data_IF_137007584855
#
_entry.id   IF_137007584855
#
_cell.length_a   1.000
_cell.length_b   1.000
_cell.length_c   1.000
_cell.angle_alpha   90.00
_cell.angle_beta   90.00
_cell.angle_gamma   90.00
#
_symmetry.space_group_name_H-M   'P 1'
#
loop_
_entity.id
_entity.type
_entity.pdbx_description
1 polymer ?
#
# COMPACT_ATOMS: atom_id res chain seq x y z
N UNK A 1 -29.56 -13.34 51.21
CA UNK A 1 -29.90 -12.75 49.35
C UNK A 1 -29.12 -14.59 49.18
N UNK A 2 -30.04 -15.39 48.80
CA UNK A 2 -29.26 -16.60 48.45
C UNK A 2 -27.96 -16.89 47.40
N UNK A 3 -27.30 -17.36 47.06
CA UNK A 3 -26.33 -17.59 46.03
C UNK A 3 -26.66 -17.90 44.78
N UNK A 4 -27.99 -18.11 44.11
CA UNK A 4 -28.30 -18.58 43.25
C UNK A 4 -29.15 -17.36 42.54
N UNK A 5 -29.64 -16.15 43.42
CA UNK A 5 -30.47 -14.87 43.35
C UNK A 5 -28.72 -13.97 42.83
N UNK A 6 -27.56 -14.04 43.65
CA UNK A 6 -26.23 -13.44 43.47
C UNK A 6 -25.76 -13.91 41.81
N UNK A 7 -26.38 -14.95 41.65
CA UNK A 7 -25.63 -15.76 40.36
C UNK A 7 -26.31 -15.02 39.31
N UNK A 8 -27.64 -15.43 39.63
CA UNK A 8 -28.63 -14.44 38.47
C UNK A 8 -28.98 -12.64 38.58
N UNK A 9 -28.04 -11.90 39.34
CA UNK A 9 -28.02 -10.79 39.28
C UNK A 9 -26.41 -10.91 38.43
N UNK A 10 -25.57 -11.20 38.49
CA UNK A 10 -24.13 -11.36 38.17
C UNK A 10 -24.62 -11.57 36.25
N UNK A 11 -25.73 -12.58 36.21
CA UNK A 11 -25.95 -12.80 34.67
C UNK A 11 -26.82 -11.55 34.02
N UNK A 12 -27.58 -10.66 34.77
CA UNK A 12 -28.03 -9.88 34.10
C UNK A 12 -27.54 -8.98 33.91
N UNK A 13 -26.48 -8.73 34.95
CA UNK A 13 -25.44 -7.68 34.65
C UNK A 13 -25.03 -7.45 33.60
N UNK A 14 -24.17 -8.80 33.74
CA UNK A 14 -23.51 -9.49 32.26
C UNK A 14 -23.45 -8.37 30.97
N UNK A 15 -25.23 -9.71 30.97
CA UNK A 15 -26.42 -8.99 29.77
C UNK A 15 -26.55 -7.49 29.64
N UNK A 16 -26.91 -7.12 30.50
CA UNK A 16 -26.58 -5.61 30.77
C UNK A 16 -26.06 -4.82 30.39
N UNK A 17 -24.37 -4.99 30.08
CA UNK A 17 -22.87 -4.52 29.75
C UNK A 17 -23.02 -4.93 28.72
N UNK A 18 -23.66 -6.26 28.06
CA UNK A 18 -23.82 -6.71 26.61
C UNK A 18 -24.59 -5.60 25.69
N UNK A 19 -25.69 -5.38 25.91
CA UNK A 19 -26.87 -4.82 25.68
C UNK A 19 -26.55 -2.87 25.86
N UNK A 20 -25.53 -2.94 26.33
CA UNK A 20 -25.06 -1.27 26.82
C UNK A 20 -24.44 -0.46 25.43
N UNK A 21 -25.70 0.02 24.70
CA UNK A 21 -25.82 1.04 23.63
C UNK A 21 -24.81 1.78 23.91
N UNK A 22 -24.43 2.33 25.03
CA UNK A 22 -23.29 3.34 24.76
C UNK A 22 -21.87 3.02 24.64
N UNK A 23 -21.92 2.11 25.45
CA UNK A 23 -20.32 0.86 24.71
C UNK A 23 -20.38 0.91 23.27
N UNK A 24 -21.38 -0.01 23.03
CA UNK A 24 -21.42 -0.06 21.47
C UNK A 24 -21.55 0.82 20.65
N UNK A 25 -21.78 1.96 20.85
CA UNK A 25 -21.84 3.52 20.47
C UNK A 25 -20.37 3.87 20.02
N UNK A 26 -19.54 3.70 21.32
CA UNK A 26 -18.37 3.93 21.06
C UNK A 26 -17.44 3.22 20.40
N UNK A 27 -17.53 2.03 20.26
CA UNK A 27 -16.90 0.84 19.46
C UNK A 27 -17.22 1.20 18.36
N UNK A 28 -18.41 1.69 18.09
CA UNK A 28 -18.60 1.42 16.37
C UNK A 28 -17.93 2.70 15.93
N UNK A 29 -18.09 3.92 16.98
CA UNK A 29 -17.22 5.26 16.24
C UNK A 29 -15.93 5.14 16.38
N UNK A 30 -15.60 4.46 16.86
CA UNK A 30 -13.51 4.25 17.37
C UNK A 30 -13.14 3.11 15.91
N UNK A 31 -14.20 1.93 15.77
CA UNK A 31 -14.37 0.97 14.40
C UNK A 31 -14.18 2.48 12.86
N UNK A 32 -15.15 3.17 13.15
CA UNK A 32 -15.38 4.24 12.09
C UNK A 32 -14.26 5.03 11.38
N UNK A 33 -13.73 5.50 12.62
CA UNK A 33 -12.38 6.19 12.86
C UNK A 33 -11.23 5.53 12.19
N UNK A 34 -11.09 4.20 12.43
CA UNK A 34 -9.89 3.52 12.25
C UNK A 34 -10.40 3.47 10.51
N UNK A 35 -11.79 3.01 9.96
CA UNK A 35 -11.88 2.80 8.61
C UNK A 35 -11.42 3.88 8.05
N UNK A 36 -11.75 5.06 8.48
CA UNK A 36 -11.50 6.33 7.56
C UNK A 36 -10.09 6.41 7.85
N UNK A 37 -9.03 5.89 8.73
CA UNK A 37 -7.98 6.53 8.78
C UNK A 37 -6.81 5.68 7.86
N UNK A 38 -7.61 4.00 7.78
CA UNK A 38 -6.94 3.11 6.51
C UNK A 38 -7.18 3.67 5.34
N UNK A 39 -8.44 3.90 5.08
CA UNK A 39 -8.93 4.39 3.57
C UNK A 39 -7.48 5.91 3.50
N UNK A 40 -7.34 6.47 4.19
CA UNK A 40 -6.50 7.97 4.23
C UNK A 40 -5.19 7.37 3.44
N UNK A 41 -4.69 6.59 4.66
CA UNK A 41 -3.17 5.49 4.33
C UNK A 41 -3.39 5.57 2.65
N UNK A 42 -4.29 4.60 2.49
CA UNK A 42 -4.93 3.71 1.04
C UNK A 42 -4.40 5.08 -0.18
N UNK A 43 -5.28 6.01 0.21
CA UNK A 43 -4.94 7.08 -0.91
C UNK A 43 -3.71 7.80 -0.96
N UNK A 44 -3.04 7.90 0.13
CA UNK A 44 -1.50 8.88 0.69
C UNK A 44 -0.70 7.70 -0.52
N UNK A 45 -0.91 6.65 -0.22
CA UNK A 45 -0.42 4.98 -0.91
C UNK A 45 -0.51 5.16 -2.80
N UNK A 46 -1.98 5.54 -3.06
CA UNK A 46 -1.59 5.92 -3.91
C UNK A 46 -1.80 7.10 -4.86
N UNK A 47 -1.58 8.26 -4.03
CA UNK A 47 -0.87 8.92 -4.68
C UNK A 47 0.63 9.61 -4.64
N UNK A 48 1.10 8.59 -4.20
CA UNK A 48 2.32 8.40 -3.66
C UNK A 48 3.31 7.28 -5.23
N UNK A 49 2.74 6.77 -5.39
CA UNK A 49 2.65 5.55 -6.26
C UNK A 49 2.55 6.06 -7.99
N UNK A 50 1.06 7.17 -7.35
CA UNK A 50 1.00 7.90 -9.31
C UNK A 50 1.55 8.53 -9.39
N UNK A 51 2.67 9.65 -8.59
CA UNK A 51 3.51 10.58 -8.76
C UNK A 51 4.72 9.59 -8.99
N UNK A 52 4.89 8.92 -8.45
CA UNK A 52 6.46 7.86 -8.79
C UNK A 52 5.79 7.20 -9.91
N UNK A 53 5.28 6.52 -10.45
CA UNK A 53 4.83 6.52 -11.83
C UNK A 53 4.80 6.98 -12.98
N UNK A 54 4.64 8.47 -12.98
CA UNK A 54 5.06 9.50 -13.59
C UNK A 54 5.99 9.97 -13.68
N UNK A 55 7.41 9.95 -12.70
CA UNK A 55 8.33 10.16 -12.99
C UNK A 55 8.95 9.47 -13.72
N UNK A 56 8.89 7.76 -13.34
CA UNK A 56 8.98 6.78 -14.34
C UNK A 56 9.02 6.84 -15.70
N UNK A 57 8.18 7.59 -15.75
CA UNK A 57 7.79 7.53 -17.23
C UNK A 57 7.95 9.15 -18.12
N UNK A 58 8.77 10.10 -17.10
CA UNK A 58 9.71 10.90 -17.76
C UNK A 58 10.85 10.17 -17.79
N UNK A 59 11.41 9.21 -16.82
CA UNK A 59 13.06 8.95 -17.05
C UNK A 59 12.88 7.79 -18.44
N UNK A 60 11.89 7.29 -18.18
CA UNK A 60 11.86 6.47 -19.35
C UNK A 60 11.71 7.21 -20.63
N UNK A 61 11.06 7.95 -20.90
CA UNK A 61 11.13 9.16 -22.20
C UNK A 61 12.69 9.58 -22.54
N UNK A 62 13.27 9.70 -21.74
CA UNK A 62 14.81 10.58 -21.26
C UNK A 62 15.69 9.64 -21.78
N UNK A 63 15.56 8.33 -20.90
CA UNK A 63 16.19 7.16 -21.41
C UNK A 63 16.11 6.76 -22.95
N UNK A 64 15.13 6.23 -23.17
CA UNK A 64 14.59 6.17 -24.51
C UNK A 64 15.49 6.77 -25.83
N UNK A 65 15.19 8.39 -25.27
CA UNK A 65 15.88 9.28 -26.74
C UNK A 65 17.57 9.40 -26.25
N UNK A 66 17.77 8.90 -25.51
CA UNK A 66 19.45 8.65 -24.92
C UNK A 66 19.72 7.96 -25.78
N UNK A 67 19.34 6.21 -25.79
CA UNK A 67 19.39 5.27 -26.42
C UNK A 67 19.64 5.17 -27.96
N UNK A 68 18.38 6.13 -28.51
CA UNK A 68 18.12 6.34 -30.08
C UNK A 68 19.12 7.25 -30.62
N UNK A 69 19.89 8.14 -29.71
CA UNK A 69 20.82 8.90 -29.93
C UNK A 69 22.58 7.96 -29.96
N UNK A 70 22.82 7.18 -28.85
CA UNK A 70 23.32 6.24 -29.18
C UNK A 70 23.30 5.43 -30.48
N UNK A 71 22.76 4.82 -30.51
CA UNK A 71 22.41 3.78 -31.61
C UNK A 71 22.90 4.64 -32.91
N UNK A 72 22.12 5.66 -33.07
CA UNK A 72 22.12 6.36 -33.91
C UNK A 72 23.47 6.88 -34.64
N UNK A 73 24.87 7.09 -33.18
CA UNK A 73 26.34 7.61 -34.06
C UNK A 73 26.92 5.94 -34.31
N UNK A 74 26.51 5.09 -34.74
CA UNK A 74 26.95 3.57 -35.07
C UNK A 74 27.76 3.82 -36.32
N UNK A 75 28.87 3.47 -36.15
CA UNK A 75 29.62 3.90 -38.42
C UNK A 75 29.72 2.25 -38.55
N UNK A 76 29.62 1.48 -37.66
CA UNK A 76 29.71 -0.37 -38.21
C UNK A 76 28.57 -1.32 -37.78
N UNK A 77 28.58 -2.29 -38.53
CA UNK A 77 27.35 -3.24 -37.86
C UNK A 77 27.35 -3.89 -36.49
N UNK A 78 29.15 -4.26 -35.95
CA UNK A 78 29.29 -4.41 -34.84
C UNK A 78 29.13 -3.37 -33.78
N UNK A 79 29.48 -2.07 -33.86
CA UNK A 79 29.07 -1.25 -33.03
C UNK A 79 27.50 -1.03 -32.85
N UNK A 80 26.85 -1.15 -33.88
CA UNK A 80 25.06 -0.96 -33.56
C UNK A 80 24.84 -2.27 -32.96
N UNK A 81 25.03 -3.50 -33.18
CA UNK A 81 24.70 -4.66 -32.63
C UNK A 81 25.19 -4.45 -30.83
N UNK A 82 26.51 -3.96 -30.86
CA UNK A 82 26.86 -3.88 -29.34
C UNK A 82 25.47 -2.86 -28.57
N UNK A 83 26.11 -1.72 -29.36
CA UNK A 83 24.83 -0.37 -28.58
C UNK A 83 23.57 -0.95 -28.34
N UNK A 84 23.00 -1.63 -29.62
CA UNK A 84 21.69 -2.08 -29.38
C UNK A 84 21.24 -3.18 -27.90
N UNK A 85 22.42 -3.87 -27.63
CA UNK A 85 22.62 -4.82 -26.66
C UNK A 85 22.46 -4.06 -25.36
N UNK A 86 23.28 -3.35 -25.31
CA UNK A 86 23.32 -2.52 -23.90
C UNK A 86 21.88 -1.35 -23.90
N UNK A 87 21.55 -1.06 -24.57
CA UNK A 87 20.34 -0.42 -24.77
C UNK A 87 19.41 -1.44 -23.93
N UNK A 88 19.04 -2.82 -24.39
CA UNK A 88 18.48 -3.76 -23.58
C UNK A 88 18.61 -3.84 -22.56
N UNK A 89 20.01 -3.94 -21.99
CA UNK A 89 20.13 -4.48 -20.87
C UNK A 89 19.92 -3.41 -19.42
N UNK A 90 20.10 -1.93 -20.23
CA UNK A 90 19.98 -0.79 -19.31
C UNK A 90 18.54 -0.77 -19.32
N UNK A 91 17.59 -1.19 -20.62
CA UNK A 91 16.32 -1.02 -20.20
C UNK A 91 15.50 -1.87 -19.04
N UNK A 92 15.99 -3.35 -19.12
CA UNK A 92 15.65 -4.03 -18.29
C UNK A 92 16.23 -4.24 -16.58
N UNK A 93 17.14 -3.56 -16.47
CA UNK A 93 17.42 -3.01 -14.81
C UNK A 93 17.12 -1.84 -14.56
N UNK A 94 16.33 -0.77 -15.33
CA UNK A 94 15.93 0.38 -15.27
C UNK A 94 14.44 -0.48 -14.77
N UNK A 95 13.63 -1.48 -15.88
CA UNK A 95 12.14 -1.30 -15.49
C UNK A 95 12.27 -2.47 -13.80
N UNK A 96 13.37 -3.26 -14.07
CA UNK A 96 13.23 -4.81 -12.84
C UNK A 96 13.27 -3.44 -11.54
N UNK A 97 14.28 -2.52 -11.30
CA UNK A 97 14.21 -1.33 -10.32
C UNK A 97 13.02 -0.68 -9.96
N UNK A 98 12.33 -0.33 -11.48
CA UNK A 98 10.76 0.30 -11.37
C UNK A 98 9.77 -0.47 -10.31
N UNK A 99 9.72 -1.39 -11.08
CA UNK A 99 8.67 -2.36 -11.04
C UNK A 99 8.70 -2.83 -8.94
N UNK A 100 9.84 -3.08 -8.52
CA UNK A 100 10.25 -3.44 -7.39
C UNK A 100 10.14 -1.89 -6.59
N UNK A 101 10.48 -0.55 -7.01
CA UNK A 101 10.24 0.66 -5.89
C UNK A 101 8.47 1.18 -5.66
N UNK A 102 7.64 0.74 -7.09
CA UNK A 102 5.80 0.41 -7.30
C UNK A 102 5.70 -0.65 -5.82
N UNK A 103 6.20 -1.52 -6.42
CA UNK A 103 5.81 -2.79 -5.18
C UNK A 103 5.99 -2.26 -3.81
N UNK A 104 7.19 -1.57 -3.42
CA UNK A 104 7.09 -1.28 -2.28
C UNK A 104 6.43 -0.25 -1.57
N UNK A 105 6.08 0.98 -2.22
CA UNK A 105 5.40 1.46 -2.42
C UNK A 105 3.47 0.63 -2.17
N UNK A 106 3.45 0.03 -2.86
CA UNK A 106 1.90 -0.50 -2.85
C UNK A 106 2.00 -1.23 -1.74
N UNK A 107 2.71 -2.18 -1.29
CA UNK A 107 3.19 -2.92 -0.16
C UNK A 107 2.83 -1.87 1.22
N UNK A 108 3.89 -1.22 1.19
CA UNK A 108 4.12 -0.63 2.13
C UNK A 108 2.24 0.39 2.85
N UNK A 109 1.86 0.86 1.92
CA UNK A 109 0.54 1.38 1.99
C UNK A 109 -0.67 0.21 2.42
N UNK A 110 -0.32 -1.08 2.39
CA UNK A 110 -1.30 -1.91 2.17
C UNK A 110 -1.07 -2.72 3.37
N UNK A 111 0.55 -2.65 3.87
CA UNK A 111 0.39 -2.71 5.39
C UNK A 111 0.22 -2.03 6.52
N UNK A 112 0.07 -0.68 6.35
CA UNK A 112 -0.14 0.04 7.46
C UNK A 112 -1.67 -0.18 7.36
N UNK A 113 -2.34 -0.13 6.21
CA UNK A 113 -3.51 -0.10 6.02
C UNK A 113 -4.11 -1.53 7.16
N UNK A 114 -3.61 -2.46 6.79
CA UNK A 114 -3.95 -3.70 7.51
C UNK A 114 -3.46 -4.05 9.07
N UNK A 115 -2.62 -3.35 9.24
CA UNK A 115 -2.75 -3.18 10.71
C UNK A 115 -3.78 -2.94 11.13
N UNK A 116 -3.66 -1.30 11.21
CA UNK A 116 -5.02 -0.63 11.51
C UNK A 116 -6.68 -1.35 11.54
N UNK A 117 -6.57 -2.49 10.41
CA UNK A 117 -8.23 -3.24 9.85
C UNK A 117 -7.71 -4.29 11.46
N UNK A 118 -6.59 -4.56 11.72
CA UNK A 118 -5.95 -5.35 12.62
C UNK A 118 -6.44 -4.95 14.06
N UNK A 119 -6.56 -4.18 14.45
CA UNK A 119 -6.43 -3.21 15.37
C UNK A 119 -8.28 -2.89 15.96
N UNK A 120 -8.67 -2.97 14.59
CA UNK A 120 -10.51 -2.58 14.75
C UNK A 120 -11.03 -4.46 15.27
N UNK A 121 -10.40 -5.47 14.85
CA UNK A 121 -10.37 -6.75 15.28
C UNK A 121 -10.26 -7.13 16.69
N UNK A 122 -9.14 -6.58 17.37
CA UNK A 122 -8.74 -6.92 18.69
C UNK A 122 -9.24 -6.11 20.27
N UNK A 123 -10.11 -5.40 19.50
CA UNK A 123 -11.47 -4.62 20.50
C UNK A 123 -12.46 -5.48 20.81
#
# INVERSE_FOLDING_TARGET
MDMNQMMKMFDMKQMADMWNVENMKEMSEKSLAKCKEANEILMEGMNSYSKRQAELTKESVEANIASVKEVATSKTVEEFVSKQHSAVEAWVERNTSAVKELSEIAKTSHDKASDIVKEMVKN
#
